data_IF_198169933100
#
_entry.id   IF_198169933100
#
_cell.length_a   1.000
_cell.length_b   1.000
_cell.length_c   1.000
_cell.angle_alpha   90.00
_cell.angle_beta   90.00
_cell.angle_gamma   90.00
#
_symmetry.space_group_name_H-M   'P 1'
#
loop_
_entity.id
_entity.type
_entity.pdbx_description
1 polymer ?
#
# COMPACT_ATOMS: atom_id res chain seq x y z
N UNK A 1 4.66 -15.94 -22.49
CA UNK A 1 3.76 -15.63 -21.97
C UNK A 1 3.77 -14.27 -20.94
N UNK A 2 3.15 -13.64 -20.57
CA UNK A 2 3.38 -12.33 -20.27
C UNK A 2 2.64 -12.24 -18.88
N UNK A 3 3.28 -11.32 -18.07
CA UNK A 3 3.16 -11.32 -16.85
C UNK A 3 2.91 -9.56 -16.17
N UNK A 4 1.65 -9.51 -15.07
CA UNK A 4 1.52 -8.66 -14.86
C UNK A 4 2.24 -7.85 -13.82
N UNK A 5 2.67 -6.86 -13.46
CA UNK A 5 3.36 -6.45 -12.66
C UNK A 5 3.41 -5.30 -11.87
N UNK A 6 3.12 -5.18 -10.26
CA UNK A 6 3.18 -3.67 -9.66
C UNK A 6 3.71 -2.97 -9.06
N UNK A 7 4.06 -1.94 -9.11
CA UNK A 7 4.98 -0.95 -9.04
C UNK A 7 4.29 0.02 -7.83
N UNK A 8 4.53 0.26 -6.76
CA UNK A 8 5.09 1.38 -5.53
C UNK A 8 6.08 2.26 -5.82
N UNK A 9 5.82 3.12 -5.93
CA UNK A 9 6.69 4.44 -6.47
C UNK A 9 7.24 5.56 -5.55
N UNK A 10 7.80 5.98 -5.61
CA UNK A 10 7.88 7.66 -4.66
C UNK A 10 7.53 8.63 -5.93
N UNK A 11 6.67 9.71 -5.34
CA UNK A 11 6.10 10.76 -6.15
C UNK A 11 6.84 11.51 -6.40
N UNK A 12 7.93 11.97 -5.95
CA UNK A 12 8.67 13.14 -5.16
C UNK A 12 9.30 13.92 -7.12
N UNK A 13 9.11 13.00 -7.65
CA UNK A 13 9.77 13.10 -9.31
C UNK A 13 8.54 13.18 -10.38
N UNK A 14 8.95 12.54 -11.56
CA UNK A 14 7.59 12.04 -12.66
C UNK A 14 6.74 11.34 -12.10
N UNK A 15 6.74 10.46 -11.22
CA UNK A 15 5.86 9.27 -10.77
C UNK A 15 4.68 10.20 -9.92
N UNK A 16 3.71 9.29 -10.38
CA UNK A 16 2.21 10.28 -9.77
C UNK A 16 1.64 9.21 -8.93
N UNK A 17 1.97 7.07 -8.66
CA UNK A 17 1.52 6.69 -7.86
C UNK A 17 1.92 5.14 -8.30
N UNK A 18 1.06 4.39 -8.09
CA UNK A 18 0.96 3.27 -8.38
C UNK A 18 1.27 2.68 -10.21
N UNK A 19 2.29 1.83 -10.43
CA UNK A 19 1.63 1.82 -11.72
C UNK A 19 2.12 0.34 -12.03
N UNK A 20 1.31 -0.66 -13.32
CA UNK A 20 1.36 -1.87 -13.51
C UNK A 20 2.49 -1.83 -14.92
N UNK A 21 2.86 -2.85 -15.30
CA UNK A 21 3.49 -3.48 -16.22
C UNK A 21 3.57 -4.96 -16.92
N UNK A 22 3.30 -4.99 -18.04
CA UNK A 22 3.80 -6.08 -18.77
C UNK A 22 5.48 -6.77 -18.44
N UNK A 23 5.48 -7.92 -17.72
CA UNK A 23 6.87 -8.54 -17.93
C UNK A 23 6.59 -9.86 -18.78
N UNK A 24 7.76 -10.25 -19.94
CA UNK A 24 7.87 -11.13 -20.69
C UNK A 24 9.02 -12.01 -20.31
N UNK A 25 8.56 -12.78 -19.11
CA UNK A 25 9.89 -13.84 -19.04
C UNK A 25 10.88 -14.32 -19.64
N UNK A 26 10.55 -14.61 -21.15
CA UNK A 26 11.04 -14.85 -22.23
C UNK A 26 12.60 -14.39 -22.42
N UNK A 27 12.14 -12.80 -22.33
CA UNK A 27 12.97 -11.96 -22.88
C UNK A 27 13.20 -11.32 -21.93
N UNK A 28 13.16 -11.31 -20.59
CA UNK A 28 13.26 -10.39 -19.66
C UNK A 28 13.14 -8.71 -20.04
N UNK A 29 11.86 -8.89 -20.35
CA UNK A 29 11.10 -7.41 -21.10
C UNK A 29 10.29 -6.83 -20.35
N UNK A 30 10.03 -5.58 -19.98
CA UNK A 30 8.98 -4.74 -19.43
C UNK A 30 8.70 -3.80 -20.43
N UNK A 31 7.10 -3.65 -20.82
CA UNK A 31 6.51 -2.80 -21.46
C UNK A 31 4.83 -2.54 -21.10
N UNK A 32 4.88 -1.61 -22.01
CA UNK A 32 3.25 -1.15 -21.66
C UNK A 32 2.77 -0.53 -19.83
N UNK A 33 4.20 -0.08 -19.65
CA UNK A 33 3.71 0.93 -18.01
C UNK A 33 2.61 1.82 -18.14
N UNK A 34 1.77 1.64 -17.37
CA UNK A 34 0.70 2.54 -16.71
C UNK A 34 0.37 2.77 -15.86
N UNK A 35 -0.37 4.20 -15.43
CA UNK A 35 -0.74 4.45 -14.17
C UNK A 35 -1.83 3.72 -13.67
N UNK A 36 -2.22 3.05 -12.31
CA UNK A 36 -3.06 2.58 -12.31
C UNK A 36 -4.29 3.31 -11.06
N UNK A 37 -3.55 3.69 -10.33
CA UNK A 37 -3.95 4.92 -9.03
C UNK A 37 -2.90 6.03 -8.70
N UNK A 38 -3.46 7.01 -8.45
CA UNK A 38 -2.41 8.24 -8.16
C UNK A 38 -2.55 8.31 -6.44
N UNK A 39 -1.49 8.40 -5.80
CA UNK A 39 -1.34 8.76 -4.75
C UNK A 39 0.27 9.12 -4.08
N UNK A 40 0.43 9.52 -3.55
CA UNK A 40 1.21 10.20 -2.72
C UNK A 40 2.47 9.12 -2.04
N UNK A 41 3.67 8.99 -2.88
CA UNK A 41 4.54 7.66 -1.96
C UNK A 41 4.14 6.86 -2.09
N UNK A 42 3.45 5.86 -3.00
CA UNK A 42 2.98 4.50 -2.49
C UNK A 42 3.90 3.54 -2.55
N UNK A 43 5.05 3.13 -1.68
CA UNK A 43 6.19 2.86 -1.66
C UNK A 43 6.06 1.34 -1.17
N UNK A 44 5.32 0.65 -0.58
CA UNK A 44 4.64 -0.57 -0.59
C UNK A 44 3.23 -0.75 -0.54
N UNK A 45 3.01 -1.87 -1.47
CA UNK A 45 1.76 -2.29 -1.81
C UNK A 45 1.20 -3.80 -1.26
N UNK A 46 0.31 -4.53 -1.36
CA UNK A 46 -0.13 -5.39 -1.04
C UNK A 46 -1.31 -5.88 -1.72
N UNK A 47 -2.17 -6.95 -2.32
CA UNK A 47 -3.19 -7.38 -2.50
C UNK A 47 -3.92 -8.03 -1.84
N UNK A 48 -5.56 -8.27 -1.40
CA UNK A 48 -6.73 -9.41 -1.07
C UNK A 48 -6.68 -9.90 -1.90
N UNK A 49 -6.92 -11.21 -1.42
CA UNK A 49 -7.30 -12.37 -2.16
C UNK A 49 -8.36 -11.93 -3.27
N UNK A 50 -9.58 -11.15 -2.75
CA UNK A 50 -10.62 -10.42 -3.84
C UNK A 50 -9.63 -9.56 -4.85
N UNK A 51 -8.21 -9.13 -5.10
CA UNK A 51 -8.19 -8.34 -5.47
C UNK A 51 -8.09 -6.94 -5.10
N UNK A 52 -8.51 -6.51 -4.07
CA UNK A 52 -8.54 -4.73 -3.46
C UNK A 52 -6.63 -4.87 -3.25
N UNK A 53 -6.51 -3.42 -3.49
CA UNK A 53 -4.71 -2.80 -3.10
C UNK A 53 -5.24 -2.08 -2.09
N UNK A 54 -4.23 -2.29 -1.54
CA UNK A 54 -3.62 -1.73 -0.37
C UNK A 54 -1.89 -1.28 -0.30
N UNK A 55 -1.96 0.33 0.15
CA UNK A 55 -0.50 1.05 -0.20
C UNK A 55 -0.25 1.66 0.71
N UNK A 56 0.89 1.62 1.02
CA UNK A 56 1.69 2.94 2.47
C UNK A 56 0.65 4.16 1.51
N UNK A 57 0.29 5.44 1.91
CA UNK A 57 0.00 6.57 1.33
C UNK A 57 -0.50 7.81 2.13
N UNK A 58 -0.58 8.71 2.46
CA UNK A 58 -0.65 9.63 2.45
C UNK A 58 -2.24 10.95 2.16
N UNK A 59 -2.52 11.40 3.19
CA UNK A 59 -3.57 12.62 2.58
C UNK A 59 -3.25 13.47 3.78
N UNK A 60 -3.99 14.18 2.73
CA UNK A 60 -3.57 16.00 3.64
C UNK A 60 -2.02 16.47 4.60
N UNK A 61 -0.92 15.31 4.17
CA UNK A 61 0.39 15.38 5.35
C UNK A 61 0.26 14.82 6.01
N UNK A 62 -0.88 13.55 6.24
CA UNK A 62 -0.93 12.54 7.33
C UNK A 62 -0.56 11.48 6.22
N UNK A 63 -0.08 10.37 7.30
CA UNK A 63 0.69 8.92 6.35
C UNK A 63 -0.38 8.31 7.09
N UNK A 64 -0.36 6.82 6.29
CA UNK A 64 -0.83 5.87 6.52
C UNK A 64 -1.40 4.95 5.56
N UNK A 65 -2.51 4.23 5.45
CA UNK A 65 -3.10 3.43 4.43
C UNK A 65 -4.05 3.62 3.35
N UNK A 66 -3.71 3.44 2.50
CA UNK A 66 -4.94 3.63 1.03
C UNK A 66 -5.43 2.37 0.48
N UNK A 67 -6.44 2.20 0.66
CA UNK A 67 -7.39 1.29 -0.06
C UNK A 67 -7.75 1.70 -1.09
N UNK A 68 -8.33 0.74 -1.88
CA UNK A 68 -8.43 0.86 -3.60
C UNK A 68 -9.13 -0.45 -3.75
N UNK A 69 -10.52 -0.56 -4.63
CA UNK A 69 -11.06 -1.86 -5.23
C UNK A 69 -10.33 -2.34 -6.19
N UNK A 70 -10.54 -3.57 -6.45
CA UNK A 70 -10.06 -4.42 -7.40
C UNK A 70 -10.18 -3.51 -9.08
N UNK A 71 -10.90 -2.70 -9.56
CA UNK A 71 -10.51 -1.50 -10.34
C UNK A 71 -10.09 -0.80 -10.18
N UNK A 72 -9.07 -0.54 -9.02
CA UNK A 72 -8.04 0.86 -8.56
C UNK A 72 -9.26 2.20 -8.27
N UNK A 73 -10.59 1.66 -7.97
CA UNK A 73 -11.12 3.15 -7.52
C UNK A 73 -11.34 3.20 -5.75
N UNK A 74 -10.42 4.91 -5.59
CA UNK A 74 -10.40 5.28 -4.09
C UNK A 74 -11.54 4.46 -3.41
N UNK A 75 -10.97 4.04 -2.31
CA UNK A 75 -12.10 3.44 -1.37
C UNK A 75 -12.08 4.87 -0.05
N UNK A 76 -11.11 4.23 1.10
CA UNK A 76 -10.87 5.50 1.71
C UNK A 76 -8.97 5.31 2.12
N UNK A 77 -8.86 6.32 2.92
CA UNK A 77 -7.62 6.15 3.32
C UNK A 77 -7.69 6.69 5.08
N UNK A 78 -6.83 5.68 5.61
CA UNK A 78 -6.89 6.10 7.38
C UNK A 78 -5.42 6.35 7.49
N UNK A 79 -5.49 7.24 8.08
CA UNK A 79 -4.17 8.73 8.12
C UNK A 79 -4.47 8.87 9.40
N UNK A 80 -2.63 9.30 10.23
CA UNK A 80 -2.53 10.37 11.46
C UNK A 80 -0.80 10.39 11.30
N UNK A 81 -1.60 11.43 12.18
CA UNK A 81 0.34 12.62 12.04
C UNK A 81 1.30 11.76 12.42
N UNK A 82 2.41 12.47 11.32
CA UNK A 82 3.96 11.47 11.56
C UNK A 82 4.69 10.95 10.03
N UNK A 83 5.39 10.44 10.28
CA UNK A 83 6.05 10.00 9.07
C UNK A 83 5.18 8.84 8.77
N UNK A 84 5.41 8.72 7.30
CA UNK A 84 4.29 7.97 6.61
C UNK A 84 4.77 6.45 6.81
N UNK A 85 3.85 5.35 6.88
CA UNK A 85 4.54 3.88 6.81
C UNK A 85 5.42 3.60 5.80
N UNK A 86 6.35 2.57 6.42
CA UNK A 86 7.04 1.54 4.89
C UNK A 86 6.69 0.16 4.93
N UNK A 87 5.59 0.01 5.55
CA UNK A 87 4.79 -1.79 5.05
C UNK A 87 3.26 -1.67 5.22
N UNK A 88 3.60 -2.49 4.16
CA UNK A 88 1.52 -3.07 4.56
C UNK A 88 1.27 -4.44 4.19
N UNK A 89 0.69 -4.97 4.78
CA UNK A 89 0.81 -6.88 4.47
C UNK A 89 -1.14 -7.20 4.88
N UNK A 90 -1.16 -7.74 3.63
CA UNK A 90 -2.79 -8.63 4.02
C UNK A 90 -3.05 -9.49 4.85
N UNK A 91 -3.90 -9.82 5.83
CA UNK A 91 -4.06 -11.39 6.20
C UNK A 91 -5.32 -11.50 6.07
N UNK A 92 -5.67 -12.47 4.70
CA UNK A 92 -7.26 -12.74 3.95
C UNK A 92 -7.86 -13.27 5.28
N UNK A 93 -6.96 -14.38 6.12
CA UNK A 93 -7.54 -15.22 6.90
C UNK A 93 -8.53 -14.69 7.96
N UNK A 94 -7.91 -13.68 8.44
CA UNK A 94 -8.64 -13.30 9.53
C UNK A 94 -9.05 -11.66 9.43
N UNK A 95 -8.58 -11.04 8.08
CA UNK A 95 -9.92 -9.80 7.20
C UNK A 95 -9.25 -8.82 8.43
N UNK A 96 -7.67 -8.65 8.56
CA UNK A 96 -6.36 -8.04 9.16
C UNK A 96 -6.01 -7.27 7.80
N UNK A 97 -5.64 -5.73 8.20
CA UNK A 97 -4.67 -5.53 7.08
C UNK A 97 -3.47 -4.79 8.31
N UNK A 98 -1.75 -5.01 8.39
CA UNK A 98 -0.94 -4.63 9.25
C UNK A 98 -0.11 -3.93 8.13
N UNK A 99 0.33 -2.32 8.99
CA UNK A 99 1.27 -1.61 8.79
C UNK A 99 2.32 -1.42 9.94
N UNK A 100 3.46 -0.89 9.38
CA UNK A 100 4.42 -0.63 10.08
C UNK A 100 5.07 1.04 9.98
N UNK A 101 5.31 1.20 10.89
CA UNK A 101 6.19 2.28 10.60
C UNK A 101 7.36 2.66 12.02
N UNK A 102 8.26 2.62 11.01
CA UNK A 102 9.67 2.70 11.41
C UNK A 102 10.15 4.13 12.34
N UNK A 103 9.57 4.81 11.97
CA UNK A 103 10.13 6.30 12.48
C UNK A 103 9.72 6.31 13.99
N UNK A 104 8.10 5.76 14.52
CA UNK A 104 7.63 5.88 15.30
C UNK A 104 7.99 4.65 16.38
N UNK A 105 8.36 3.43 15.84
CA UNK A 105 8.33 2.14 16.15
C UNK A 105 7.24 1.35 16.25
N UNK A 106 6.26 1.83 15.63
CA UNK A 106 4.98 1.07 15.11
C UNK A 106 4.28 -0.10 14.38
N UNK A 107 3.91 -0.71 15.13
CA UNK A 107 2.84 -1.80 14.21
C UNK A 107 1.45 -1.55 13.85
N UNK A 108 0.73 -1.30 13.14
CA UNK A 108 -0.74 -0.89 13.32
C UNK A 108 -1.38 -2.19 12.73
N UNK A 109 -3.06 -1.87 13.09
CA UNK A 109 -3.65 -3.03 12.73
C UNK A 109 -4.95 -2.17 12.40
N UNK A 110 -5.70 -2.92 11.37
CA UNK A 110 -6.58 -2.21 10.78
C UNK A 110 -7.58 -3.60 10.12
N UNK A 111 -9.22 -2.84 10.54
CA UNK A 111 -9.86 -4.35 10.19
C UNK A 111 -10.09 -3.96 8.98
N UNK A 112 -10.40 -4.91 7.71
CA UNK A 112 -10.51 -5.01 6.92
C UNK A 112 -12.05 -5.20 6.69
N UNK A 113 -13.19 -4.54 5.72
CA UNK A 113 -14.12 -4.21 5.44
C UNK A 113 -14.80 -5.15 4.70
N UNK A 114 -16.12 -5.58 4.49
CA UNK A 114 -16.59 -6.44 3.74
C UNK A 114 -16.13 -5.84 1.98
N UNK A 115 -16.64 -4.07 2.14
CA UNK A 115 -16.25 -3.49 1.07
C UNK A 115 -14.79 -3.18 0.21
N UNK A 116 -14.16 -3.64 1.53
CA UNK A 116 -12.82 -3.13 1.02
C UNK A 116 -12.16 -1.89 1.66
N UNK A 117 -12.42 -1.41 2.28
CA UNK A 117 -12.63 -0.43 3.26
C UNK A 117 -11.27 -0.86 4.59
N UNK A 118 -10.68 0.37 4.98
CA UNK A 118 -10.35 0.02 6.10
C UNK A 118 -10.79 0.82 7.48
N UNK A 119 -10.55 -0.03 8.74
CA UNK A 119 -11.26 1.12 9.33
C UNK A 119 -9.64 0.17 10.76
N UNK A 120 -8.98 2.00 11.35
CA UNK A 120 -8.22 1.87 12.50
C UNK A 120 -8.64 0.34 13.82
N UNK A 121 -7.92 -0.02 14.03
CA UNK A 121 -8.25 -1.06 14.91
C UNK A 121 -7.13 -1.26 16.57
N UNK A 122 -6.25 -1.26 16.09
CA UNK A 122 -5.16 -1.17 17.15
C UNK A 122 -3.74 -0.61 16.66
N UNK A 123 -3.20 -0.69 18.00
CA UNK A 123 -1.37 -0.52 17.46
C UNK A 123 -0.43 -0.71 18.59
N UNK A 124 0.42 -1.19 18.90
CA UNK A 124 1.78 -1.41 19.27
C UNK A 124 3.35 -0.50 19.30
N UNK A 125 3.14 0.08 20.09
CA UNK A 125 4.63 0.81 19.76
C UNK A 125 5.73 0.37 20.53
N UNK A 126 6.56 0.02 19.94
CA UNK A 126 8.08 -0.66 20.08
C UNK A 126 9.10 0.74 20.87
N UNK A 127 9.84 0.40 22.08
CA UNK A 127 10.86 1.27 22.48
C UNK A 127 12.33 0.36 22.23
N UNK A 128 13.46 0.97 21.79
CA UNK A 128 14.34 0.72 21.58
C UNK A 128 15.28 1.34 20.58
N UNK A 129 16.20 0.76 20.49
CA UNK A 129 17.76 1.53 19.79
C UNK A 129 18.49 0.36 19.18
N UNK A 130 17.75 -0.08 17.94
CA UNK A 130 18.93 -0.98 17.41
C UNK A 130 20.47 -0.51 16.60
N UNK A 131 21.24 -1.24 16.42
CA UNK A 131 21.95 -1.40 16.03
C UNK A 131 22.17 -0.21 14.39
#
# INVERSE_FOLDING_TARGET
MSQTIYFGTYTKKESKGIYKAQFDPETGTLSQLELVAAEPNPTYIAFSEKGNLYSVGAEEGKGGIASFTADFQPLNHVVEEGAPLCYVSVDDKRQLVYGANYHKGQVLVYQLEADGRLSFVDQDTHQGSGP
#
